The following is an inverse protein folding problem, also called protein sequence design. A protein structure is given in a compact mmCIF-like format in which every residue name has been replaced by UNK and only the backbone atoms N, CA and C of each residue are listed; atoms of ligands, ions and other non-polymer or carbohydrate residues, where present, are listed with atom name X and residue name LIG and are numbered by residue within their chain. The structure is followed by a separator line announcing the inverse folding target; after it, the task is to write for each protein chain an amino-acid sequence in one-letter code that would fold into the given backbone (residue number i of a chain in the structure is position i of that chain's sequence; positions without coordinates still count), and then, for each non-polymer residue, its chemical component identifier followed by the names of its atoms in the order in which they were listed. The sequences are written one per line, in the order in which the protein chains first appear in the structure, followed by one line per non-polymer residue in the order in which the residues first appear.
data_IF_115274697597
#
_entry.id   IF_115274697597
#
_cell.length_a   1.000
_cell.length_b   1.000
_cell.length_c   1.000
_cell.angle_alpha   90.00
_cell.angle_beta   90.00
_cell.angle_gamma   90.00
#
_symmetry.space_group_name_H-M   'P 1'
#
loop_
_entity.id
_entity.type
_entity.pdbx_description
1 polymer ?
#
# COMPACT_ATOMS: atom_id res chain seq x y z
N UNK A 1 18.38 20.90 4.21
CA UNK A 1 17.92 19.17 5.21
C UNK A 1 16.09 19.99 4.96
N UNK A 2 15.70 18.58 4.23
CA UNK A 2 14.21 18.82 4.04
C UNK A 2 13.28 17.75 4.54
N UNK A 3 12.16 18.28 5.16
CA UNK A 3 11.75 16.36 5.68
C UNK A 3 10.39 16.42 4.74
N UNK A 4 10.49 15.44 3.63
CA UNK A 4 9.66 14.74 2.69
C UNK A 4 8.17 14.02 3.54
N UNK A 5 7.03 14.57 2.90
CA UNK A 5 6.07 14.27 3.92
C UNK A 5 5.05 13.49 2.36
N UNK A 6 5.01 11.98 2.49
CA UNK A 6 4.51 11.32 1.78
C UNK A 6 3.06 10.62 1.62
N UNK A 7 2.21 10.52 1.34
CA UNK A 7 0.68 10.68 1.41
C UNK A 7 0.40 9.05 0.57
N UNK A 8 0.27 7.96 0.84
CA UNK A 8 -0.41 6.82 0.25
C UNK A 8 -1.73 6.25 0.18
N UNK A 9 -2.31 6.67 -0.94
CA UNK A 9 -3.56 6.01 -0.69
C UNK A 9 -3.67 4.11 -1.06
N UNK A 10 -4.29 3.53 -0.75
CA UNK A 10 -3.58 1.98 -0.77
C UNK A 10 -4.74 1.06 -0.64
N UNK A 11 -4.81 0.40 -0.79
CA UNK A 11 -5.26 -1.07 -0.09
C UNK A 11 -4.84 -2.39 0.19
N UNK A 12 -4.41 -2.83 0.94
CA UNK A 12 -3.93 -4.30 1.82
C UNK A 12 -3.63 -5.38 0.66
N UNK A 13 -4.82 -5.68 -0.27
CA UNK A 13 -4.80 -6.51 -1.31
C UNK A 13 -4.37 -6.14 -2.63
N UNK A 14 -4.15 -5.20 -2.76
CA UNK A 14 -3.53 -4.48 -4.18
C UNK A 14 -2.25 -5.03 -4.20
N UNK A 15 -1.67 -5.38 -5.09
CA UNK A 15 -0.49 -6.26 -5.18
C UNK A 15 1.12 -5.13 -5.50
N UNK A 16 0.22 -3.94 -6.16
CA UNK A 16 0.97 -2.80 -7.51
C UNK A 16 1.02 -1.51 -5.95
N UNK A 17 0.15 -2.20 -5.03
CA UNK A 17 0.61 -0.92 -3.35
C UNK A 17 1.43 -1.46 -2.68
N UNK A 18 1.82 -2.91 -2.73
CA UNK A 18 2.92 -3.77 -2.33
C UNK A 18 4.20 -3.39 -2.91
N UNK A 19 4.35 -3.62 -4.62
CA UNK A 19 5.25 -2.98 -5.65
C UNK A 19 5.68 -1.67 -5.61
N UNK A 20 4.82 -0.31 -5.67
CA UNK A 20 5.15 0.79 -5.40
C UNK A 20 5.18 1.52 -4.24
N UNK A 21 5.52 0.53 -3.05
CA UNK A 21 6.16 0.66 -1.83
C UNK A 21 7.36 0.50 -1.85
N UNK A 22 7.92 -0.57 -2.19
CA UNK A 22 9.12 -1.08 -2.62
C UNK A 22 9.65 -0.43 -3.21
N UNK A 23 9.10 0.23 -4.50
CA UNK A 23 9.90 1.38 -5.31
C UNK A 23 10.10 2.75 -5.01
N UNK A 24 9.01 2.86 -4.43
CA UNK A 24 9.10 4.12 -3.57
C UNK A 24 10.90 4.03 -2.66
N UNK A 25 10.76 3.25 -1.74
CA UNK A 25 11.75 3.22 -1.07
C UNK A 25 13.06 2.89 -1.64
N UNK A 26 13.04 2.50 -2.82
CA UNK A 26 14.46 1.84 -3.51
C UNK A 26 14.44 3.82 -4.60
N UNK A 27 13.73 4.33 -5.02
CA UNK A 27 13.52 5.85 -5.37
C UNK A 27 14.56 6.87 -4.33
N UNK A 28 13.47 6.71 -2.46
CA UNK A 28 14.41 7.56 -1.41
C UNK A 28 15.93 6.87 -1.74
N UNK A 29 16.00 5.66 -1.60
CA UNK A 29 17.47 5.28 -1.05
C UNK A 29 18.58 6.13 -2.53
N UNK A 30 18.08 5.93 -3.45
CA UNK A 30 18.35 6.43 -4.96
C UNK A 30 18.96 7.76 -4.13
N UNK A 31 17.85 9.09 -4.25
CA UNK A 31 17.79 9.91 -3.94
C UNK A 31 18.82 10.67 -2.68
N UNK A 32 18.93 9.97 -2.03
CA UNK A 32 19.57 9.91 -0.70
C UNK A 32 21.52 9.66 -1.13
N UNK A 33 21.25 8.88 -2.09
CA UNK A 33 22.76 8.49 -2.51
C UNK A 33 23.22 9.26 -3.64
N UNK A 34 22.25 10.13 -4.84
CA UNK A 34 22.98 11.03 -5.81
C UNK A 34 22.26 12.13 -5.83
N UNK A 35 21.62 12.73 -5.04
CA UNK A 35 21.20 14.08 -4.64
C UNK A 35 22.03 14.64 -3.94
N UNK A 36 22.29 15.82 -4.01
CA UNK A 36 23.27 16.44 -3.32
C UNK A 36 22.83 16.97 -2.11
N UNK A 37 23.38 16.46 -1.05
CA UNK A 37 22.57 17.07 -0.06
C UNK A 37 21.58 16.06 0.80
N UNK A 38 21.25 15.42 -0.22
CA UNK A 38 19.75 13.99 0.16
C UNK A 38 19.99 13.25 1.22
N UNK A 39 21.41 12.99 1.36
CA UNK A 39 21.46 12.03 2.97
C UNK A 39 20.87 12.25 4.70
N UNK A 40 21.10 13.53 4.02
CA UNK A 40 20.55 15.01 5.24
C UNK A 40 18.99 15.18 5.23
N UNK A 41 18.48 14.95 4.17
CA UNK A 41 16.69 14.81 3.91
C UNK A 41 16.08 13.49 4.97
N UNK A 42 14.72 14.13 5.36
CA UNK A 42 13.88 13.00 5.97
C UNK A 42 13.33 12.61 5.23
N UNK A 43 12.37 11.10 5.41
CA UNK A 43 10.88 10.59 4.90
C UNK A 43 10.12 10.58 5.72
N UNK A 44 8.66 10.83 5.62
CA UNK A 44 7.71 10.20 6.48
C UNK A 44 6.63 9.45 5.32
N UNK A 45 6.00 8.37 5.77
CA UNK A 45 5.08 7.70 4.85
C UNK A 45 3.27 7.57 5.77
N UNK A 46 2.51 7.90 5.21
CA UNK A 46 1.50 8.37 5.54
C UNK A 46 0.51 7.28 4.90
N UNK A 47 -0.14 6.37 5.33
CA UNK A 47 -1.43 5.73 4.38
C UNK A 47 -2.62 6.10 4.65
N UNK A 48 -3.47 6.46 3.63
CA UNK A 48 -5.08 6.49 3.73
C UNK A 48 -5.95 5.14 2.81
N UNK A 49 -7.10 4.71 3.61
CA UNK A 49 -7.51 3.96 2.78
C UNK A 49 -8.27 3.65 1.76
N UNK A 50 -8.40 2.72 0.82
CA UNK A 50 -8.89 2.24 -0.84
C UNK A 50 -9.43 1.16 -0.68
N UNK A 51 -11.04 0.78 -1.62
CA UNK A 51 -11.51 -0.57 -1.45
C UNK A 51 -11.03 -0.36 -2.91
N UNK A 52 -10.55 -1.74 -3.29
CA UNK A 52 -10.61 -2.20 -4.32
C UNK A 52 -11.59 -2.52 -5.06
N UNK A 53 -12.16 -3.14 -4.16
CA UNK A 53 -13.31 -4.12 -4.25
C UNK A 53 -14.43 -4.05 -3.10
N UNK A 54 -15.03 -2.84 -3.03
CA UNK A 54 -16.44 -2.75 -1.96
C UNK A 54 -16.94 -3.99 -1.78
N UNK A 55 -17.41 -4.47 -2.82
CA UNK A 55 -18.22 -5.95 -3.11
C UNK A 55 -17.61 -7.26 -2.00
N UNK A 56 -16.20 -7.33 -1.78
CA UNK A 56 -15.59 -8.44 -1.47
C UNK A 56 -16.15 -8.87 -0.41
N UNK A 57 -16.42 -9.83 -0.07
CA UNK A 57 -17.26 -11.10 0.96
C UNK A 57 -16.71 -10.52 2.42
N UNK A 58 -17.29 -10.80 3.42
CA UNK A 58 -16.88 -10.15 4.98
C UNK A 58 -15.96 -11.56 5.34
N UNK A 59 -16.57 -12.34 4.93
CA UNK A 59 -15.53 -13.84 5.03
C UNK A 59 -14.65 -13.78 3.92
N UNK A 60 -13.83 -14.32 3.85
CA UNK A 60 -12.29 -14.47 3.12
C UNK A 60 -12.51 -15.90 2.29
N UNK A 61 -12.23 -15.61 0.99
CA UNK A 61 -12.26 -16.85 -0.09
C UNK A 61 -11.28 -16.58 -0.62
N UNK A 62 -10.99 -18.16 -1.45
CA UNK A 62 -9.55 -18.67 -1.97
C UNK A 62 -9.88 -17.32 -3.30
N UNK A 63 -8.71 -16.64 -2.92
CA UNK A 63 -8.17 -15.67 -4.17
C UNK A 63 -8.48 -15.90 -5.22
N UNK A 64 -7.83 -17.50 -6.01
CA UNK A 64 -7.90 -18.20 -7.11
C UNK A 64 -9.63 -17.80 -7.31
N UNK A 65 -10.28 -17.78 -6.95
CA UNK A 65 -11.72 -18.17 -7.02
C UNK A 65 -12.67 -16.93 -7.45
N UNK A 66 -11.88 -15.86 -6.13
CA UNK A 66 -12.43 -14.23 -6.52
C UNK A 66 -11.49 -13.61 -7.99
N UNK A 67 -10.51 -14.07 -8.12
CA UNK A 67 -10.06 -13.55 -9.77
C UNK A 67 -10.67 -14.19 -10.77
N UNK A 68 -11.10 -15.10 -10.28
CA UNK A 68 -11.61 -16.18 -11.68
C UNK A 68 -13.07 -15.55 -12.03
N UNK A 69 -13.88 -15.28 -11.11
CA UNK A 69 -15.16 -14.07 -11.29
C UNK A 69 -14.75 -13.17 -11.74
N UNK A 70 -13.96 -12.55 -11.09
CA UNK A 70 -13.40 -10.83 -11.71
C UNK A 70 -12.88 -10.81 -13.42
N UNK A 71 -11.83 -11.55 -13.51
CA UNK A 71 -11.46 -11.33 -14.85
C UNK A 71 -11.45 -13.00 -16.12
N UNK A 72 -11.95 -13.49 -15.43
CA UNK A 72 -11.93 -14.93 -16.25
C UNK A 72 -10.78 -15.91 -16.13
N UNK A 73 -11.11 -17.28 -16.17
CA UNK A 73 -9.93 -18.16 -15.94
C UNK A 73 -8.85 -17.99 -17.08
N UNK A 74 -8.81 -17.63 -18.24
CA UNK A 74 -8.11 -17.61 -19.13
C UNK A 74 -6.97 -16.66 -19.19
N UNK A 75 -7.54 -15.35 -18.40
CA UNK A 75 -6.17 -14.29 -18.10
C UNK A 75 -5.23 -14.69 -17.09
N UNK A 76 -5.87 -15.25 -15.91
CA UNK A 76 -4.98 -15.62 -14.72
C UNK A 76 -3.77 -16.61 -14.76
N UNK A 77 -3.73 -17.18 -15.55
CA UNK A 77 -1.91 -17.76 -15.75
C UNK A 77 -1.14 -16.48 -16.10
N UNK A 78 -1.38 -16.06 -17.31
CA UNK A 78 -0.75 -14.86 -17.78
C UNK A 78 -0.72 -13.68 -16.23
N UNK A 79 -1.65 -12.97 -16.46
CA UNK A 79 -1.46 -12.01 -15.33
C UNK A 79 -0.82 -12.51 -13.71
N UNK A 80 -1.06 -13.94 -13.41
CA UNK A 80 0.03 -14.24 -12.45
C UNK A 80 1.72 -14.09 -12.92
N UNK A 81 2.02 -14.44 -13.83
CA UNK A 81 2.70 -14.88 -14.14
C UNK A 81 3.71 -13.52 -14.31
N UNK A 82 2.91 -12.17 -15.12
CA UNK A 82 3.40 -10.89 -15.41
C UNK A 82 4.08 -10.53 -13.59
N UNK A 83 2.50 -10.23 -12.51
CA UNK A 83 3.07 -9.68 -11.37
C UNK A 83 4.08 -10.97 -10.40
N UNK A 84 4.26 -12.15 -10.90
CA UNK A 84 5.35 -12.85 -9.92
C UNK A 84 6.85 -12.30 -10.68
N UNK A 85 6.92 -11.94 -11.72
CA UNK A 85 8.00 -11.65 -12.77
C UNK A 85 8.46 -10.20 -11.57
N UNK A 86 7.17 -8.92 -12.15
CA UNK A 86 7.48 -7.83 -11.37
C UNK A 86 8.20 -8.02 -10.34
N UNK A 87 7.33 -9.19 -9.41
CA UNK A 87 7.33 -9.01 -7.24
C UNK A 87 8.91 -9.61 -7.65
N UNK A 88 9.65 -10.42 -8.19
CA UNK A 88 10.76 -11.01 -8.23
C UNK A 88 11.85 -9.56 -8.31
N UNK A 89 11.37 -8.59 -9.09
CA UNK A 89 12.47 -7.67 -9.64
C UNK A 89 12.18 -6.77 -8.28
N UNK A 90 11.41 -6.62 -7.30
CA UNK A 90 11.53 -5.93 -6.20
C UNK A 90 11.78 -6.94 -4.87
N UNK A 91 11.95 -7.59 -5.45
CA UNK A 91 12.26 -8.78 -3.93
C UNK A 91 11.22 -8.99 -3.13
N UNK A 92 9.72 -9.07 -4.19
CA UNK A 92 8.38 -10.03 -3.74
C UNK A 92 8.40 -11.20 -3.91
N UNK A 93 8.60 -11.94 -3.01
CA UNK A 93 7.36 -13.91 -3.57
C UNK A 93 6.48 -13.88 -3.69
N UNK A 94 5.61 -13.35 -4.63
CA UNK A 94 3.85 -13.67 -4.61
C UNK A 94 3.65 -15.14 -4.19
N UNK A 95 2.82 -15.10 -3.68
CA UNK A 95 2.15 -16.95 -3.36
C UNK A 95 0.56 -16.71 -4.08
N UNK A 96 -0.44 -17.67 -4.13
CA UNK A 96 -1.48 -17.66 -4.64
C UNK A 96 -2.85 -18.33 -3.92
N UNK A 97 -2.14 -18.69 -2.62
CA UNK A 97 -3.21 -19.23 -2.11
C UNK A 97 -3.82 -18.53 -0.93
N UNK A 98 -3.62 -17.13 -0.41
CA UNK A 98 -4.54 -16.29 0.23
C UNK A 98 -5.81 -16.24 -0.29
N UNK A 99 -6.29 -15.88 1.10
CA UNK A 99 -8.05 -15.77 1.28
C UNK A 99 -8.18 -13.91 0.79
N UNK A 100 -8.92 -13.66 0.11
CA UNK A 100 -9.37 -11.99 -0.21
C UNK A 100 -11.07 -12.10 0.62
N UNK A 101 -11.10 -10.77 0.98
CA UNK A 101 -12.32 -10.51 1.38
C UNK A 101 -11.96 -9.07 1.74
N UNK A 102 -12.91 -8.31 2.54
CA UNK A 102 -13.57 -7.01 2.52
C UNK A 102 -12.41 -6.51 3.62
N UNK A 103 -11.31 -5.58 3.43
CA UNK A 103 -10.17 -5.07 3.68
C UNK A 103 -10.48 -3.70 5.11
N UNK A 104 -11.67 -3.79 5.25
CA UNK A 104 -12.17 -2.69 6.92
C UNK A 104 -11.31 -2.92 7.51
N UNK A 105 -11.13 -4.02 8.54
CA UNK A 105 -10.87 -4.50 9.31
C UNK A 105 -8.83 -4.17 9.19
N UNK A 106 -8.57 -4.66 8.44
CA UNK A 106 -7.23 -4.55 7.63
C UNK A 106 -7.06 -2.68 7.71
N UNK A 107 -8.04 -1.74 7.09
CA UNK A 107 -7.44 -0.57 7.30
C UNK A 107 -7.63 0.06 8.98
N UNK A 108 -8.95 -0.91 9.50
CA UNK A 108 -9.27 -0.33 10.94
C UNK A 108 -7.59 -0.61 11.64
N UNK A 109 -6.51 -2.08 11.63
CA UNK A 109 -5.73 -2.05 12.03
C UNK A 109 -4.22 -0.88 11.36
N UNK A 110 -4.46 -0.34 10.89
CA UNK A 110 -3.77 0.93 10.09
C UNK A 110 -3.75 1.83 10.82
N UNK A 111 -5.02 2.22 11.16
CA UNK A 111 -5.86 3.31 11.94
C UNK A 111 -4.56 3.43 13.51
N UNK A 112 -5.12 2.07 14.00
CA UNK A 112 -4.12 1.67 15.75
C UNK A 112 -2.97 1.90 15.61
N UNK A 113 -2.38 1.90 13.98
CA UNK A 113 -0.67 1.71 14.51
C UNK A 113 -0.85 3.20 13.75
N UNK A 114 -1.37 3.77 13.31
CA UNK A 114 -1.20 5.47 12.83
C UNK A 114 -1.17 6.05 14.29
N UNK A 115 -2.54 6.14 15.47
CA UNK A 115 -1.90 6.26 16.29
C UNK A 115 -0.80 5.66 17.50
N UNK A 116 0.08 5.44 17.09
CA UNK A 116 1.28 4.43 17.57
C UNK A 116 2.62 5.44 17.22
N UNK A 117 2.12 6.26 15.86
CA UNK A 117 3.30 6.52 15.35
C UNK A 117 3.25 6.45 13.45
N UNK A 118 4.53 7.10 13.05
CA UNK A 118 4.40 6.81 11.71
C UNK A 118 5.70 6.03 11.33
N UNK A 119 6.29 5.64 12.32
CA UNK A 119 7.29 4.01 12.07
C UNK A 119 6.30 2.91 12.55
N UNK A 120 5.66 2.88 12.97
CA UNK A 120 5.03 1.75 13.53
C UNK A 120 3.66 1.78 12.23
N UNK A 121 3.09 2.52 11.59
CA UNK A 121 1.91 2.24 10.45
C UNK A 121 2.77 2.03 9.52
N UNK A 122 3.93 2.70 9.26
CA UNK A 122 4.42 1.74 7.83
C UNK A 122 5.24 0.04 8.33
N UNK A 123 5.15 -0.42 9.25
CA UNK A 123 5.57 -1.57 9.97
C UNK A 123 4.49 -2.28 9.66
N UNK A 124 3.23 -1.90 10.29
CA UNK A 124 2.49 -2.65 10.26
C UNK A 124 1.65 -2.80 8.66
N UNK A 125 1.50 -2.06 7.94
CA UNK A 125 1.66 -2.11 6.27
C UNK A 125 2.26 -2.82 5.61
N UNK A 126 3.41 -3.01 6.31
CA UNK A 126 3.89 -3.62 5.12
C UNK A 126 4.03 -5.02 5.41
N UNK A 127 4.02 -5.66 7.03
CA UNK A 127 3.84 -6.94 7.34
C UNK A 127 2.30 -7.22 6.80
N UNK A 128 1.10 -6.36 6.73
CA UNK A 128 -0.04 -6.89 6.72
C UNK A 128 0.13 -7.42 4.60
N UNK A 129 1.06 -6.40 3.82
CA UNK A 129 1.73 -7.02 2.43
C UNK A 129 2.15 -8.22 2.62
N UNK A 130 3.42 -8.34 3.57
CA UNK A 130 3.81 -10.00 3.75
C UNK A 130 3.02 -10.77 4.06
N UNK A 131 2.41 -10.81 5.23
CA UNK A 131 1.48 -11.72 5.58
C UNK A 131 0.58 -12.41 4.60
N UNK A 132 -0.03 -11.35 3.77
CA UNK A 132 -1.16 -11.27 2.60
C UNK A 132 -0.69 -12.22 1.44
N UNK A 133 0.47 -11.60 0.77
CA UNK A 133 1.27 -11.34 -0.53
C UNK A 133 2.25 -12.84 -0.65
N UNK A 134 2.97 -12.89 0.06
CA UNK A 134 3.92 -14.10 0.80
C UNK A 134 3.49 -15.15 1.30
N UNK A 135 2.59 -15.11 2.42
CA UNK A 135 2.48 -15.93 3.60
C UNK A 135 0.94 -16.34 3.68
N UNK A 136 0.16 -17.00 2.39
CA UNK A 136 -0.58 -17.20 2.36
C UNK A 136 -1.91 -16.54 3.11
N UNK A 137 -2.23 -15.49 3.81
CA UNK A 137 -2.58 -14.78 4.37
C UNK A 137 -4.50 -14.70 3.97
N UNK A 138 -5.12 -14.21 5.35
CA UNK A 138 -6.42 -14.34 5.44
C UNK A 138 -6.90 -13.10 5.72
N UNK A 139 -7.57 -12.08 5.09
CA UNK A 139 -6.93 -10.60 4.83
C UNK A 139 -8.01 -10.21 5.86
N UNK A 140 -9.36 -11.60 5.87
CA UNK A 140 -10.18 -11.28 6.45
C UNK A 140 -10.38 -11.97 7.93
N UNK A 141 -9.48 -12.59 8.52
CA UNK A 141 -8.74 -13.29 9.66
C UNK A 141 -8.41 -12.07 11.03
N UNK A 142 -8.84 -12.05 11.80
CA UNK A 142 -8.28 -11.26 13.21
C UNK A 142 -6.95 -11.95 14.04
N UNK A 143 -7.00 -13.26 13.65
CA UNK A 143 -5.78 -13.91 13.93
C UNK A 143 -4.63 -13.25 13.22
N UNK A 144 -4.88 -13.52 12.18
CA UNK A 144 -3.92 -12.85 11.18
C UNK A 144 -3.53 -11.72 11.09
N UNK A 145 -4.47 -10.54 11.39
CA UNK A 145 -4.56 -9.30 10.96
C UNK A 145 -3.74 -9.31 12.91
N UNK A 146 -3.60 -9.51 13.85
CA UNK A 146 -3.42 -9.14 15.00
C UNK A 146 -1.64 -9.67 15.32
N UNK A 147 -1.52 -11.06 14.40
CA UNK A 147 -0.14 -11.35 14.12
C UNK A 147 0.68 -10.85 13.03
N UNK A 148 0.70 -9.86 12.18
CA UNK A 148 0.66 -8.99 11.27
C UNK A 148 1.54 -7.54 12.39
N UNK A 149 0.14 -7.35 13.46
CA UNK A 149 0.07 -6.16 13.97
C UNK A 149 1.88 -6.28 15.31
N UNK A 150 1.66 -7.45 15.63
CA UNK A 150 2.46 -8.18 16.56
C UNK A 150 4.09 -7.38 16.11
N UNK A 151 4.57 -8.72 14.90
CA UNK A 151 5.10 -8.57 14.15
C UNK A 151 5.89 -7.34 13.83
N UNK A 152 4.91 -5.92 13.27
CA UNK A 152 5.13 -4.62 13.71
C UNK A 152 5.83 -4.12 14.72
N UNK A 153 5.04 -4.86 16.19
CA UNK A 153 5.71 -4.39 17.41
C UNK A 153 4.69 -3.55 18.10
N UNK A 154 3.54 -3.88 17.62
CA UNK A 154 2.09 -3.65 18.23
C UNK A 154 1.62 -4.86 19.15
N UNK A 155 0.67 -4.60 20.01
CA UNK A 155 0.77 -5.70 21.12
C UNK A 155 -0.34 -6.66 20.46
N UNK A 156 0.13 -7.81 20.61
CA UNK A 156 -0.99 -8.88 19.86
C UNK A 156 -2.90 -8.88 20.41
N UNK A 157 -2.55 -8.32 21.88
CA UNK A 157 -3.68 -8.79 22.42
C UNK A 157 -4.78 -6.92 22.04
N UNK A 158 -4.11 -6.29 22.18
CA UNK A 158 -4.77 -4.70 21.81
C UNK A 158 -4.82 -4.84 20.68
N UNK A 159 -4.33 -5.20 19.34
CA UNK A 159 -4.80 -5.80 17.79
C UNK A 159 -5.88 -6.13 17.76
N UNK A 160 -5.97 -7.38 18.76
CA UNK A 160 -7.18 -7.98 18.78
C UNK A 160 -8.70 -7.54 19.30
N UNK A 161 -8.35 -7.17 20.55
CA UNK A 161 -9.24 -6.11 21.34
C UNK A 161 -10.42 -5.03 20.30
N UNK A 162 -9.01 -4.15 19.67
CA UNK A 162 -9.33 -3.26 18.42
C UNK A 162 -10.52 -3.64 17.65
N UNK A 163 -9.92 -4.95 16.79
CA UNK A 163 -10.60 -5.56 15.66
C UNK A 163 -11.81 -6.24 16.40
N UNK A 164 -12.23 -6.29 16.89
CA UNK A 164 -13.35 -6.87 17.90
C UNK A 164 -14.19 -5.84 18.45
N UNK A 165 -13.66 -4.09 18.33
CA UNK A 165 -14.59 -3.26 18.26
C UNK A 165 -14.91 -2.92 17.15
N UNK A 166 -15.74 -1.49 17.11
CA UNK A 166 -15.58 -0.77 15.57
C UNK A 166 -14.66 0.40 15.97
N UNK A 167 -13.85 0.52 16.75
CA UNK A 167 -12.91 1.69 16.62
C UNK A 167 -12.09 1.94 15.35
N UNK A 168 -11.99 2.87 15.17
CA UNK A 168 -10.81 3.42 13.46
C UNK A 168 -12.35 3.41 12.35
N UNK A 169 -13.41 3.05 12.65
CA UNK A 169 -13.94 2.36 11.35
C UNK A 169 -14.61 3.79 10.66
N UNK A 170 -14.72 4.72 11.54
CA UNK A 170 -15.48 6.10 10.91
C UNK A 170 -14.19 6.57 9.98
N UNK A 171 -12.98 6.76 10.78
CA UNK A 171 -11.75 7.00 10.19
C UNK A 171 -11.53 6.60 8.92
N UNK A 172 -11.57 5.21 8.72
CA UNK A 172 -11.26 4.82 7.18
C UNK A 172 -12.47 4.67 6.81
N UNK A 173 -13.86 4.95 6.69
CA UNK A 173 -14.86 5.29 5.87
C UNK A 173 -14.38 6.52 5.49
N UNK A 174 -14.25 7.42 6.18
CA UNK A 174 -14.07 8.96 6.22
C UNK A 174 -12.42 9.32 4.77
N UNK A 175 -11.72 8.08 5.04
CA UNK A 175 -10.52 8.26 4.02
C UNK A 175 -10.94 7.68 2.40
N UNK A 176 -11.87 6.77 2.70
CA UNK A 176 -12.16 5.88 1.62
C UNK A 176 -13.27 6.91 0.33
N UNK A 177 -13.77 7.69 1.14
CA UNK A 177 -14.61 8.56 0.82
C UNK A 177 -13.98 9.58 0.30
N UNK A 178 -13.04 10.29 1.22
CA UNK A 178 -12.08 11.65 0.83
C UNK A 178 -11.46 11.00 -0.57
N UNK A 179 -10.99 9.98 -0.96
CA UNK A 179 -10.34 9.29 -1.92
C UNK A 179 -11.06 9.33 -3.27
N UNK A 180 -12.65 8.87 -3.26
CA UNK A 180 -13.57 8.69 -3.90
C UNK A 180 -13.81 10.26 -4.56
N UNK A 181 -14.20 11.42 -3.55
CA UNK A 181 -14.41 12.57 -3.78
C UNK A 181 -13.47 13.19 -4.63
N UNK A 182 -12.21 12.75 -4.25
CA UNK A 182 -11.28 13.66 -5.24
C UNK A 182 -10.80 12.90 -6.34
N UNK A 183 -11.87 11.81 -7.14
CA UNK A 183 -11.71 10.99 -8.23
C UNK A 183 -10.66 10.44 -8.91
N UNK A 184 -10.05 9.52 -7.37
CA UNK A 184 -9.09 8.45 -7.25
C UNK A 184 -9.94 6.93 -7.48
N UNK A 185 -9.97 6.19 -8.97
CA UNK A 185 -10.23 5.13 -9.11
C UNK A 185 -9.39 4.13 -8.88
N UNK A 186 -7.88 4.33 -8.64
CA UNK A 186 -7.54 2.99 -8.45
C UNK A 186 -6.13 3.27 -7.81
N UNK A 187 -5.20 2.16 -7.34
CA UNK A 187 -4.38 2.46 -6.05
C UNK A 187 -2.98 1.75 -6.74
N UNK A 188 -1.82 1.75 -6.24
CA UNK A 188 -1.59 2.95 -5.52
C UNK A 188 -1.61 4.32 -5.86
N UNK A 189 -1.96 5.33 -5.25
CA UNK A 189 -1.49 6.58 -5.66
C UNK A 189 -0.66 7.50 -4.58
N UNK A 190 0.31 8.48 -4.80
CA UNK A 190 1.01 8.44 -4.05
C UNK A 190 1.19 10.09 -4.21
N UNK A 191 1.22 11.36 -2.98
CA UNK A 191 1.12 12.40 -2.95
C UNK A 191 2.20 12.45 -2.43
N UNK A 192 3.42 13.71 -3.08
CA UNK A 192 4.57 13.99 -2.04
C UNK A 192 4.22 15.45 -1.81
N UNK A 193 4.58 15.96 -0.59
CA UNK A 193 4.74 17.33 -0.21
C UNK A 193 3.17 17.99 -0.80
N UNK A 194 2.10 16.88 -0.51
CA UNK A 194 0.65 17.48 -0.92
C UNK A 194 0.67 18.23 -1.94
N UNK A 195 1.74 18.00 -3.11
CA UNK A 195 1.08 18.61 -4.77
C UNK A 195 2.13 18.07 -5.74
N UNK A 196 2.90 16.95 -5.65
CA UNK A 196 3.71 16.16 -6.29
C UNK A 196 2.52 14.77 -6.46
N UNK A 197 2.09 14.04 -7.40
CA UNK A 197 1.26 13.07 -7.54
C UNK A 197 1.95 12.32 -8.40
N UNK A 198 2.12 10.79 -7.87
CA UNK A 198 2.51 9.70 -8.77
C UNK A 198 1.17 8.85 -8.84
N UNK A 199 0.94 8.61 -10.17
CA UNK A 199 0.02 7.12 -10.08
C UNK A 199 0.43 5.55 -10.03
N UNK A 200 0.04 5.00 -9.31
CA UNK A 200 0.32 3.71 -9.54
C UNK A 200 1.99 3.14 -9.45
N UNK A 201 2.58 2.06 -9.64
CA UNK A 201 3.85 1.41 -9.07
C UNK A 201 4.68 2.11 -10.30
N UNK A 202 5.11 3.02 -10.35
CA UNK A 202 5.95 3.62 -10.95
C UNK A 202 7.62 3.37 -10.92
N UNK A 203 8.47 3.23 -11.81
CA UNK A 203 9.75 2.85 -11.52
C UNK A 203 10.38 3.81 -10.37
N UNK A 204 11.75 3.62 -9.68
CA UNK A 204 12.58 3.59 -8.33
C UNK A 204 12.72 5.37 -9.23
N UNK A 205 13.11 4.75 -10.30
CA UNK A 205 14.10 6.64 -10.79
C UNK A 205 12.79 8.05 -11.19
N UNK A 206 11.15 7.34 -10.98
CA UNK A 206 10.11 8.18 -11.47
C UNK A 206 9.90 9.07 -9.92
N UNK A 207 10.16 8.05 -8.97
CA UNK A 207 9.64 8.33 -7.81
C UNK A 207 11.21 9.35 -7.69
N UNK A 208 12.32 8.93 -7.39
CA UNK A 208 13.34 10.03 -7.06
C UNK A 208 13.03 11.12 -8.22
N UNK A 209 12.83 11.39 -9.33
CA UNK A 209 12.79 12.48 -10.69
C UNK A 209 11.81 13.45 -9.59
N UNK A 210 10.94 13.05 -9.25
CA UNK A 210 9.59 13.51 -8.25
C UNK A 210 10.36 14.49 -6.78
N UNK A 211 11.00 13.80 -6.33
CA UNK A 211 11.37 14.15 -5.29
C UNK A 211 12.62 15.30 -5.37
N UNK A 212 12.77 14.86 -6.40
CA UNK A 212 14.03 16.15 -7.03
C UNK A 212 13.44 17.18 -7.28
N UNK A 213 12.21 17.09 -8.02
CA UNK A 213 11.76 18.33 -8.65
C UNK A 213 11.10 19.08 -7.13
N UNK A 214 10.31 17.71 -6.00
CA UNK A 214 9.76 18.76 -4.51
C UNK A 214 10.80 19.40 -4.26
N UNK A 215 11.93 19.04 -4.09
CA UNK A 215 13.09 19.52 -3.28
C UNK A 215 13.25 20.95 -3.93
N UNK A 216 13.40 20.76 -5.06
CA UNK A 216 13.90 22.21 -5.97
C UNK A 216 12.59 23.05 -6.32
N UNK A 217 11.62 22.49 -5.71
CA UNK A 217 10.13 23.60 -5.90
C UNK A 217 9.78 23.81 -6.93
N UNK A 218 10.01 22.92 -8.32
CA UNK A 218 9.74 22.91 -9.38
C UNK A 218 8.34 22.28 -9.80
N UNK A 219 7.90 23.17 -10.84
CA UNK A 219 6.44 23.09 -11.06
C UNK A 219 6.04 21.54 -11.38
N UNK A 220 4.28 21.01 -10.76
CA UNK A 220 4.36 19.47 -10.74
C UNK A 220 3.82 19.26 -12.28
N UNK A 221 4.88 19.64 -12.99
CA UNK A 221 4.67 18.59 -14.37
C UNK A 221 4.03 17.87 -14.21
N UNK A 222 2.70 17.27 -14.63
CA UNK A 222 2.00 15.96 -14.45
C UNK A 222 2.88 14.89 -15.07
N UNK A 223 3.71 14.31 -14.19
CA UNK A 223 4.81 12.81 -14.51
C UNK A 223 3.57 11.69 -15.31
N UNK A 224 3.53 12.67 -16.50
CA UNK A 224 2.03 11.19 -17.32
C UNK A 224 3.25 10.27 -17.76
N UNK A 225 3.64 9.16 -17.36
CA UNK A 225 3.84 7.89 -17.96
C UNK A 225 2.83 7.60 -18.78
N UNK A 226 3.94 7.11 -19.99
CA UNK A 226 2.31 7.05 -20.96
C UNK A 226 2.26 5.90 -20.21
N UNK A 227 1.10 5.37 -20.01
CA UNK A 227 0.88 4.10 -19.84
C UNK A 227 0.51 3.54 -21.05
N UNK A 228 1.45 2.74 -21.59
CA UNK A 228 0.88 1.15 -22.44
C UNK A 228 -0.25 0.62 -22.42
N UNK A 229 -1.26 1.16 -22.81
CA UNK A 229 -2.82 0.45 -22.89
C UNK A 229 -2.89 -1.01 -23.06
#
# INVERSE_FOLDING_TARGET
MTHFKIKVISDPVCPFCYLGKKRLDKGIELYKKVYPGGKDDTFSVSWSAFYLDPEAPKTGIPLTQRMEQRFGKDRLPMMREALRKQGLQDGIKFCTDSKIGNTRNAHRLIQLAKAKGNETENKVVMELFKSYFEENGDITSFDMLADAAAKAGVDRGEAKTWLESDKGGKEVDGEVAEAYAKGIHGVPNFTIQGAYEVDGAQDPKDFFDVLVAAKEGKSSASFDSGVCS
#
